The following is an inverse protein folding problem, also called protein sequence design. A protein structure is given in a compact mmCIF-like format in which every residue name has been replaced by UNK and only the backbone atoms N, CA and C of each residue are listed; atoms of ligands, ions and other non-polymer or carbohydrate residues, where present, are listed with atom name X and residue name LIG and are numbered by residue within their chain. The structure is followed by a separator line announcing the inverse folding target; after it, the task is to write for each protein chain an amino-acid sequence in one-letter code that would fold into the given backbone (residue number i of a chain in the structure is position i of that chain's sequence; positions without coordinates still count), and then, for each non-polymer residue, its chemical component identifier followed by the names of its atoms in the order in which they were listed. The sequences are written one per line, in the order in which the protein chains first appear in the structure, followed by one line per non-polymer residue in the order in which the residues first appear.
data_IF_456721753893
#
_entry.id   IF_456721753893
#
_cell.length_a   1.000
_cell.length_b   1.000
_cell.length_c   1.000
_cell.angle_alpha   90.00
_cell.angle_beta   90.00
_cell.angle_gamma   90.00
#
_symmetry.space_group_name_H-M   'P 1'
#
loop_
_entity.id
_entity.type
_entity.pdbx_description
1 polymer ?
#
# COMPACT_ATOMS: atom_id res chain seq x y z
N UNK A 1 -14.26 -4.93 -10.77
CA UNK A 1 -14.08 -3.20 -9.99
C UNK A 1 -12.35 -2.73 -10.22
N UNK A 2 -12.15 -2.00 -11.16
CA UNK A 2 -10.24 -1.93 -10.95
C UNK A 2 -10.35 -1.19 -10.19
N UNK A 3 -9.36 -2.02 -9.20
CA UNK A 3 -8.29 -0.70 -8.21
C UNK A 3 -7.25 0.31 -8.97
N UNK A 4 -7.59 1.13 -8.33
CA UNK A 4 -6.64 2.11 -9.26
C UNK A 4 -5.55 2.31 -8.47
N UNK A 5 -4.20 2.11 -8.56
CA UNK A 5 -2.65 2.41 -8.21
C UNK A 5 -2.16 3.66 -8.99
N UNK A 6 -1.90 4.71 -8.33
CA UNK A 6 -1.62 6.01 -9.09
C UNK A 6 -0.29 5.82 -8.48
N UNK A 7 1.00 5.73 -9.16
CA UNK A 7 2.15 5.90 -8.63
C UNK A 7 2.80 7.00 -9.34
N UNK A 8 3.80 8.41 -8.78
CA UNK A 8 3.38 9.58 -9.25
C UNK A 8 5.25 9.09 -8.54
N UNK A 9 6.54 9.95 -8.87
CA UNK A 9 7.59 9.97 -8.55
C UNK A 9 7.97 10.41 -7.26
N UNK A 10 6.81 10.62 -6.38
CA UNK A 10 7.38 10.80 -4.67
C UNK A 10 6.02 10.43 -3.72
N UNK A 11 4.94 10.07 -4.49
CA UNK A 11 3.52 9.64 -3.71
C UNK A 11 2.90 9.02 -4.58
N UNK A 12 2.77 7.74 -3.91
CA UNK A 12 1.14 6.47 -4.26
C UNK A 12 0.54 7.20 -3.71
N UNK A 13 -0.90 7.15 -4.20
CA UNK A 13 -1.99 7.11 -4.06
C UNK A 13 -2.79 5.68 -4.15
N UNK A 14 -3.36 6.15 -2.89
CA UNK A 14 -3.97 4.75 -2.38
C UNK A 14 -5.63 4.79 -2.34
N UNK A 15 -6.20 4.06 -2.65
CA UNK A 15 -7.54 3.71 -1.98
C UNK A 15 -7.58 3.36 -0.82
N UNK A 16 -8.10 4.55 -0.10
CA UNK A 16 -8.25 4.63 1.85
C UNK A 16 -9.45 3.03 1.69
N UNK A 17 -10.41 2.59 1.27
CA UNK A 17 -10.93 1.24 0.86
C UNK A 17 -10.29 0.07 1.10
N UNK A 18 -8.76 0.00 0.66
CA UNK A 18 -8.27 -0.60 0.31
C UNK A 18 -7.60 -0.94 2.02
N UNK A 19 -6.76 0.18 2.74
CA UNK A 19 -6.25 0.07 3.38
C UNK A 19 -7.59 -0.42 4.71
N UNK A 20 -8.46 0.28 4.58
CA UNK A 20 -9.41 0.00 5.94
C UNK A 20 -10.10 -1.78 5.76
N UNK A 21 -10.09 -2.06 4.21
CA UNK A 21 -10.30 -3.15 4.30
C UNK A 21 -8.84 -4.31 4.65
N UNK A 22 -7.84 -4.29 4.56
CA UNK A 22 -6.85 -4.46 5.47
C UNK A 22 -6.85 -4.69 6.81
N UNK A 23 -7.09 -3.77 6.99
CA UNK A 23 -7.22 -3.72 8.92
C UNK A 23 -7.97 -4.35 9.27
N UNK A 24 -9.33 -4.73 8.93
CA UNK A 24 -10.48 -5.56 8.97
C UNK A 24 -9.93 -6.92 9.19
N UNK A 25 -9.49 -6.96 8.11
CA UNK A 25 -8.96 -8.63 7.45
C UNK A 25 -8.19 -9.40 8.66
N UNK A 26 -6.71 -7.91 8.97
CA UNK A 26 -6.15 -8.24 9.87
C UNK A 26 -6.45 -8.05 11.45
N UNK A 27 -7.42 -8.32 11.89
CA UNK A 27 -8.50 -8.55 12.84
C UNK A 27 -8.30 -6.63 14.04
N UNK A 28 -7.95 -5.61 12.69
CA UNK A 28 -7.50 -4.86 13.66
C UNK A 28 -6.15 -4.21 13.81
N UNK A 29 -5.05 -5.31 13.38
CA UNK A 29 -3.74 -5.08 13.76
C UNK A 29 -3.32 -4.01 12.95
N UNK A 30 -3.70 -2.79 12.73
CA UNK A 30 -2.71 -1.42 12.09
C UNK A 30 -1.50 -1.81 11.70
N UNK A 31 -0.71 -2.31 12.99
CA UNK A 31 0.56 -1.82 12.79
C UNK A 31 1.25 -3.13 11.97
N UNK A 32 0.57 -4.04 11.74
CA UNK A 32 1.09 -4.78 10.46
C UNK A 32 1.25 -4.46 9.57
N UNK A 33 -0.77 -3.91 9.11
CA UNK A 33 -0.81 -3.50 7.48
C UNK A 33 0.31 -2.42 7.49
N UNK A 34 0.69 -1.13 8.57
CA UNK A 34 1.52 -0.57 8.23
C UNK A 34 3.01 -1.14 7.81
N UNK A 35 3.30 -2.17 8.05
CA UNK A 35 4.54 -2.92 7.91
C UNK A 35 4.48 -3.90 6.54
N UNK A 36 3.57 -3.99 5.62
CA UNK A 36 3.43 -4.79 4.81
C UNK A 36 3.27 -3.72 3.67
N UNK A 37 2.56 -2.28 4.06
CA UNK A 37 2.57 -1.15 2.97
C UNK A 37 3.62 -0.54 2.60
N UNK A 38 4.58 -0.72 3.65
CA UNK A 38 6.48 -0.07 3.69
C UNK A 38 6.65 -0.98 2.88
N UNK A 39 7.02 -2.43 3.40
CA UNK A 39 7.33 -3.22 2.23
C UNK A 39 7.27 -3.09 0.97
N UNK A 40 6.04 -3.03 0.63
CA UNK A 40 5.60 -2.96 -0.58
C UNK A 40 5.90 -1.74 -1.37
N UNK A 41 6.17 -0.77 -0.82
CA UNK A 41 6.28 0.58 -1.20
C UNK A 41 7.92 0.90 -1.63
N UNK A 42 8.70 0.16 -0.60
CA UNK A 42 10.08 -0.23 -0.84
C UNK A 42 10.30 -1.13 -2.48
N UNK A 43 9.14 -2.15 -1.83
CA UNK A 43 9.83 -2.73 -3.49
C UNK A 43 9.31 -2.03 -4.91
N UNK A 44 8.15 -1.36 -4.80
CA UNK A 44 8.41 -0.32 -5.77
C UNK A 44 9.08 0.73 -6.34
N UNK A 45 9.49 1.39 -5.09
CA UNK A 45 11.18 2.06 -5.84
C UNK A 45 12.27 2.00 -6.16
N UNK A 46 12.39 0.35 -5.51
CA UNK A 46 13.75 -0.99 -6.10
C UNK A 46 13.18 -0.95 -7.56
N UNK A 47 12.19 -1.19 -8.34
CA UNK A 47 11.69 -1.07 -9.50
C UNK A 47 11.89 0.01 -10.29
N UNK A 48 11.54 1.40 -10.05
CA UNK A 48 11.70 2.30 -10.51
C UNK A 48 13.78 2.80 -10.86
N UNK A 49 14.64 2.63 -10.29
CA UNK A 49 15.78 2.34 -10.67
C UNK A 49 16.76 1.62 -11.04
N UNK A 50 15.76 0.51 -11.89
CA UNK A 50 16.37 -0.44 -12.76
C UNK A 50 15.92 -0.41 -13.95
#
# INVERSE_FOLDING_TARGET
MSQKMIVTDKSILIDFRLVFKAIREEQGNWEKVEQELEAYFDSLKTEEEE
#
